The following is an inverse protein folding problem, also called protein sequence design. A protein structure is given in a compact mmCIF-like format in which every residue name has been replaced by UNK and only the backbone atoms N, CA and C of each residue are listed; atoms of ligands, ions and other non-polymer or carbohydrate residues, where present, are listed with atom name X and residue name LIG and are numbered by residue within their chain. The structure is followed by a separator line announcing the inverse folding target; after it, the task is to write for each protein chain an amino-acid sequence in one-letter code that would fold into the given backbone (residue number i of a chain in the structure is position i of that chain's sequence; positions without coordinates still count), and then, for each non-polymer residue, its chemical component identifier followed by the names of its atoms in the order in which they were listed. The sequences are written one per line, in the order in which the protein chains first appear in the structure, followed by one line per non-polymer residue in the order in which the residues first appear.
data_IF_913873989738
#
_entry.id   IF_913873989738
#
_cell.length_a   1.000
_cell.length_b   1.000
_cell.length_c   1.000
_cell.angle_alpha   90.00
_cell.angle_beta   90.00
_cell.angle_gamma   90.00
#
_symmetry.space_group_name_H-M   'P 1'
#
loop_
_entity.id
_entity.type
_entity.pdbx_description
1 polymer ?
#
# COMPACT_ATOMS: atom_id res chain seq x y z
N UNK A 1 -10.13 2.88 -25.78
CA UNK A 1 -10.02 2.67 -24.53
C UNK A 1 -9.03 2.98 -23.84
N UNK A 2 -9.45 4.07 -22.94
CA UNK A 2 -8.82 5.26 -22.80
C UNK A 2 -7.87 4.33 -21.44
N UNK A 3 -7.11 4.91 -21.02
CA UNK A 3 -6.15 4.12 -20.14
C UNK A 3 -6.06 5.11 -18.97
N UNK A 4 -6.24 5.40 -17.91
CA UNK A 4 -5.58 6.12 -17.27
C UNK A 4 -4.32 5.36 -16.12
N UNK A 5 -3.01 5.95 -15.83
CA UNK A 5 -2.01 5.59 -15.41
C UNK A 5 -2.57 5.70 -14.07
N UNK A 6 -2.51 4.29 -13.41
CA UNK A 6 -2.26 4.31 -11.73
C UNK A 6 -2.11 5.50 -10.72
N UNK A 7 -2.69 5.93 -10.13
CA UNK A 7 -2.51 6.99 -9.47
C UNK A 7 -1.20 6.71 -8.59
N UNK A 8 -0.07 7.74 -8.28
CA UNK A 8 0.98 7.09 -7.35
C UNK A 8 1.46 8.02 -6.87
N UNK A 9 1.97 8.03 -5.01
CA UNK A 9 2.83 8.54 -4.58
C UNK A 9 4.35 8.22 -4.66
N UNK A 10 5.25 9.33 -4.25
CA UNK A 10 6.74 8.52 -3.61
C UNK A 10 6.60 8.62 -2.29
N UNK A 11 8.12 8.09 -1.77
CA UNK A 11 7.84 7.80 -0.15
C UNK A 11 8.29 8.94 0.43
N UNK A 12 8.47 10.27 0.00
CA UNK A 12 8.56 11.48 0.82
C UNK A 12 6.97 12.05 0.96
N UNK A 13 6.24 11.97 -0.36
CA UNK A 13 4.57 11.99 -0.44
C UNK A 13 4.09 11.45 0.93
N UNK A 14 4.66 9.74 0.91
CA UNK A 14 3.85 9.03 1.71
C UNK A 14 4.29 9.40 2.88
N UNK A 15 5.51 9.79 3.18
CA UNK A 15 5.73 10.14 4.50
C UNK A 15 5.54 11.08 5.32
N UNK A 16 5.14 12.10 4.31
CA UNK A 16 4.00 13.33 5.09
C UNK A 16 2.29 13.45 4.79
N UNK A 17 1.78 12.85 4.51
CA UNK A 17 0.71 11.93 4.11
C UNK A 17 0.07 10.73 4.96
N UNK A 18 1.22 9.87 5.51
CA UNK A 18 0.54 8.72 5.92
C UNK A 18 -0.78 8.83 6.60
N UNK A 19 -0.63 9.75 7.85
CA UNK A 19 -1.34 10.01 8.90
C UNK A 19 -2.99 10.08 8.30
N UNK A 20 -3.22 11.28 7.09
CA UNK A 20 -3.93 11.45 6.77
C UNK A 20 -5.42 9.73 6.09
N UNK A 21 -4.23 8.72 6.14
CA UNK A 21 -5.29 7.92 5.94
C UNK A 21 -4.87 6.52 6.15
N UNK A 22 -4.97 5.08 5.59
CA UNK A 22 -4.63 3.61 6.12
C UNK A 22 -3.56 3.45 5.33
N UNK A 23 -2.44 2.80 5.73
CA UNK A 23 -1.15 1.99 4.54
C UNK A 23 -1.71 1.00 4.51
N UNK A 24 -2.14 0.13 3.35
CA UNK A 24 -2.30 -1.40 3.08
C UNK A 24 -0.89 -2.40 2.60
N UNK A 25 -0.72 -2.77 2.89
CA UNK A 25 0.70 -3.29 2.56
C UNK A 25 -0.04 -5.12 2.11
N UNK A 26 0.47 -5.10 0.74
CA UNK A 26 -0.71 -6.17 -0.37
C UNK A 26 0.61 -7.61 -0.42
N UNK A 27 1.46 -7.31 0.31
CA UNK A 27 2.45 -8.62 -0.03
C UNK A 27 1.94 -9.47 0.43
N UNK A 28 2.76 -10.78 0.50
CA UNK A 28 2.47 -12.01 1.34
C UNK A 28 2.39 -12.07 2.78
N UNK A 29 2.41 -13.04 3.59
CA UNK A 29 2.63 -12.81 5.40
C UNK A 29 4.24 -12.66 5.61
N UNK A 30 4.69 -13.48 4.45
CA UNK A 30 5.98 -13.95 4.97
C UNK A 30 7.11 -12.61 4.90
N UNK A 31 7.06 -11.91 3.73
CA UNK A 31 7.95 -10.64 3.35
C UNK A 31 7.23 -9.26 4.36
N UNK A 32 5.80 -9.55 5.02
CA UNK A 32 5.31 -8.62 6.19
C UNK A 32 6.09 -9.22 7.20
N UNK A 33 6.47 -10.26 7.65
CA UNK A 33 7.26 -10.22 8.97
C UNK A 33 8.55 -10.21 8.43
N UNK A 34 8.99 -10.27 7.90
CA UNK A 34 10.74 -10.12 7.50
C UNK A 34 10.77 -8.99 7.37
N UNK A 35 9.95 -7.48 7.47
CA UNK A 35 10.05 -6.82 7.51
C UNK A 35 8.99 -5.53 6.43
N UNK A 36 8.77 -4.35 7.41
CA UNK A 36 7.31 -3.69 6.56
C UNK A 36 7.01 -2.38 6.93
N UNK A 37 6.52 -1.39 6.35
CA UNK A 37 6.65 0.32 6.98
C UNK A 37 5.96 0.06 8.26
N UNK A 38 6.13 0.85 9.39
CA UNK A 38 5.79 0.95 10.97
C UNK A 38 3.89 1.23 10.26
N UNK A 39 3.19 0.77 11.18
CA UNK A 39 1.69 1.41 10.75
C UNK A 39 1.39 0.47 9.55
N UNK A 40 1.51 -0.44 8.74
CA UNK A 40 1.15 -0.85 8.06
C UNK A 40 0.23 -1.86 8.18
N UNK A 41 -0.81 -2.38 7.57
CA UNK A 41 -2.10 -3.04 7.77
C UNK A 41 -1.63 -4.17 6.42
N UNK A 42 -1.40 -5.49 6.91
CA UNK A 42 -1.21 -6.66 6.10
C UNK A 42 -2.55 -7.14 5.81
N UNK A 43 -2.89 -6.99 4.52
CA UNK A 43 -3.98 -7.58 3.64
C UNK A 43 -3.23 -8.14 2.23
N UNK A 44 -3.23 -9.28 2.22
CA UNK A 44 -2.46 -9.98 0.86
C UNK A 44 -3.08 -9.84 -0.37
N UNK A 45 -2.27 -9.33 -1.60
CA UNK A 45 -3.16 -9.29 -2.64
C UNK A 45 -4.75 -10.29 -3.30
N UNK A 46 -4.30 -11.74 -2.95
CA UNK A 46 -5.15 -12.51 -3.14
C UNK A 46 -6.18 -12.95 -2.23
N UNK A 47 -6.68 -11.81 -0.81
CA UNK A 47 -7.03 -11.63 -0.11
C UNK A 47 -8.30 -10.03 -0.10
N UNK A 48 -7.99 -9.36 -0.91
CA UNK A 48 -7.95 -7.94 -1.00
C UNK A 48 -9.48 -7.80 -1.75
N UNK A 49 -9.75 -8.45 -2.47
CA UNK A 49 -11.09 -8.64 -2.90
C UNK A 49 -12.28 -8.49 -1.75
N UNK A 50 -11.66 -9.91 -1.01
CA UNK A 50 -12.72 -10.32 0.13
C UNK A 50 -12.63 -9.43 1.39
N UNK A 51 -11.55 -8.54 1.19
CA UNK A 51 -11.17 -7.94 2.85
C UNK A 51 -11.24 -6.73 2.43
N UNK A 52 -11.56 -5.83 1.67
CA UNK A 52 -11.70 -4.34 1.04
C UNK A 52 -12.96 -4.00 2.10
N UNK A 53 -13.87 -4.49 2.47
CA UNK A 53 -15.23 -4.08 3.56
C UNK A 53 -14.36 -3.50 4.77
N UNK A 54 -13.00 -3.97 5.20
CA UNK A 54 -12.77 -3.55 6.31
C UNK A 54 -11.73 -2.54 6.48
N UNK A 55 -12.04 -1.72 5.01
CA UNK A 55 -10.81 -0.79 4.97
C UNK A 55 -12.12 0.52 5.00
N UNK A 56 -11.83 1.83 5.66
CA UNK A 56 -12.58 2.64 5.49
C UNK A 56 -12.76 3.56 4.20
N UNK A 57 -13.74 3.69 3.71
CA UNK A 57 -13.57 3.99 2.04
C UNK A 57 -13.67 5.72 2.34
N UNK A 58 -14.05 6.19 3.49
CA UNK A 58 -13.70 7.86 3.90
C UNK A 58 -12.43 8.58 3.17
N UNK A 59 -11.26 7.70 3.74
CA UNK A 59 -10.30 8.01 4.15
C UNK A 59 -9.19 7.25 3.09
N UNK A 60 -8.11 8.47 2.76
CA UNK A 60 -7.10 7.91 1.78
C UNK A 60 -6.97 6.59 2.00
N UNK A 61 -5.91 5.59 0.70
CA UNK A 61 -5.63 4.09 1.11
C UNK A 61 -4.39 4.47 0.25
N UNK A 62 -3.45 4.08 1.38
CA UNK A 62 -1.76 4.20 0.42
C UNK A 62 -1.49 2.29 0.53
N UNK A 63 -1.37 1.84 -0.65
CA UNK A 63 -1.29 0.54 -1.40
C UNK A 63 0.51 0.01 -1.41
N UNK A 64 0.94 -0.06 -0.61
CA UNK A 64 2.66 -0.99 -0.94
C UNK A 64 2.48 -2.62 -1.22
N UNK A 65 3.51 -2.25 -1.83
CA UNK A 65 4.18 -4.13 -2.11
C UNK A 65 5.46 -3.73 -1.85
N UNK A 66 6.74 -4.57 -2.32
CA UNK A 66 7.90 -4.57 -2.43
C UNK A 66 8.74 -3.37 -3.75
N UNK A 67 7.92 -3.50 -4.81
CA UNK A 67 8.74 -2.74 -5.63
C UNK A 67 7.63 -1.58 -6.47
N UNK A 68 5.98 -1.90 -6.25
CA UNK A 68 5.36 -1.22 -6.74
C UNK A 68 4.43 -1.62 -7.70
N UNK A 69 4.66 -2.83 -8.57
CA UNK A 69 3.93 -3.56 -9.46
C UNK A 69 2.18 -4.58 -8.70
N UNK A 70 2.63 -5.07 -7.47
CA UNK A 70 1.47 -5.70 -7.21
C UNK A 70 0.40 -4.51 -6.78
N UNK A 71 0.84 -3.25 -5.54
CA UNK A 71 0.41 -2.12 -5.61
C UNK A 71 -0.34 -1.56 -6.48
N UNK A 72 -0.14 -1.42 -7.50
CA UNK A 72 -0.74 -0.45 -8.52
C UNK A 72 -2.16 -1.28 -9.30
N UNK A 73 -1.64 -2.70 -9.11
CA UNK A 73 -2.84 -3.32 -9.40
C UNK A 73 -4.02 -3.55 -8.41
N UNK A 74 -3.78 -3.52 -7.50
CA UNK A 74 -4.73 -3.59 -6.11
C UNK A 74 -4.94 -2.20 -6.05
N UNK A 75 -4.31 -1.34 -5.68
CA UNK A 75 -4.88 0.66 -6.05
C UNK A 75 -5.44 0.37 -7.61
N UNK A 76 -5.66 0.05 -8.16
CA UNK A 76 -6.64 -0.11 -9.48
C UNK A 76 -7.89 -0.74 -9.03
N UNK A 77 -8.08 -2.05 -8.40
CA UNK A 77 -8.96 -2.62 -7.60
C UNK A 77 -9.84 -2.10 -6.82
N UNK A 78 -9.23 -1.18 -5.70
CA UNK A 78 -9.73 -0.34 -4.98
C UNK A 78 -10.58 0.70 -5.36
N UNK A 79 -9.48 1.66 -6.16
CA UNK A 79 -10.09 2.56 -6.89
C UNK A 79 -11.73 2.49 -7.61
N UNK A 80 -11.86 1.06 -8.29
CA UNK A 80 -12.85 0.49 -9.01
C UNK A 80 -13.70 0.09 -7.91
N UNK A 81 -14.16 0.31 -7.08
CA UNK A 81 -14.64 -0.38 -6.01
C UNK A 81 -15.05 0.90 -4.76
N UNK A 82 -14.59 2.72 -5.51
CA UNK A 82 -14.78 3.60 -5.27
C UNK A 82 -13.62 4.30 -3.46
N UNK A 83 -12.68 3.45 -3.57
CA UNK A 83 -11.88 4.11 -2.70
C UNK A 83 -11.08 4.83 -3.04
N UNK A 84 -10.68 6.30 -2.12
CA UNK A 84 -9.41 6.68 -2.84
C UNK A 84 -8.38 6.62 -2.42
N UNK A 85 -7.58 5.52 -3.43
CA UNK A 85 -6.51 4.42 -3.46
C UNK A 85 -5.25 4.98 -4.10
N UNK A 86 -4.12 5.27 -3.86
CA UNK A 86 -2.69 5.16 -4.45
C UNK A 86 -1.98 4.23 -4.45
N UNK A 87 -1.23 4.13 -5.34
CA UNK A 87 0.15 3.48 -5.16
C UNK A 87 1.39 3.94 -4.37
N UNK A 88 2.08 2.98 -4.09
CA UNK A 88 3.71 3.90 -3.42
C UNK A 88 4.95 3.74 -4.28
N UNK A 89 4.90 4.48 -5.25
CA UNK A 89 6.25 4.23 -6.30
C UNK A 89 7.69 3.91 -5.08
N UNK A 90 7.53 2.69 -5.91
CA UNK A 90 8.98 1.63 -5.47
C UNK A 90 9.17 1.23 -4.27
N UNK A 91 8.19 1.26 -3.38
CA UNK A 91 7.30 0.08 -2.96
C UNK A 91 8.12 0.46 -1.25
N UNK A 92 8.54 -1.27 -0.44
CA UNK A 92 9.11 -0.84 0.70
C UNK A 92 10.66 -1.12 0.32
N UNK A 93 11.25 -0.78 -1.01
CA UNK A 93 12.40 -1.16 -1.47
C UNK A 93 13.07 0.83 -1.16
N UNK A 94 12.33 1.47 -2.30
CA UNK A 94 12.53 2.53 -1.89
C UNK A 94 12.28 3.25 -0.66
N UNK A 95 11.34 2.66 0.40
CA UNK A 95 11.37 3.18 1.79
C UNK A 95 13.32 2.86 2.26
N UNK A 96 13.34 1.64 2.39
CA UNK A 96 14.91 1.13 2.91
C UNK A 96 15.69 1.95 2.68
N UNK A 97 15.66 2.47 0.82
CA UNK A 97 16.76 2.80 0.00
C UNK A 97 17.17 4.34 0.68
N UNK A 98 15.96 5.18 1.29
CA UNK A 98 15.75 6.38 1.92
C UNK A 98 16.34 6.49 2.91
N UNK A 99 17.06 5.41 3.56
CA UNK A 99 17.45 5.02 4.91
C UNK A 99 16.29 5.16 6.10
N UNK A 100 15.28 4.73 5.42
CA UNK A 100 13.78 4.40 6.59
C UNK A 100 13.96 3.29 7.00
N UNK A 101 14.01 2.49 8.15
CA UNK A 101 13.38 1.81 9.20
C UNK A 101 11.81 1.02 8.74
N UNK A 102 12.30 -0.38 8.91
CA UNK A 102 11.58 -1.22 8.58
C UNK A 102 11.14 -1.93 10.06
N UNK A 103 9.39 -2.74 10.11
CA UNK A 103 9.13 -2.97 11.79
C UNK A 103 9.56 -4.74 11.21
N UNK A 104 9.17 -5.39 12.37
CA UNK A 104 9.51 -6.76 11.83
C UNK A 104 8.77 -7.56 12.72
N UNK A 105 7.77 -8.51 12.36
CA UNK A 105 6.60 -9.59 12.56
C UNK A 105 5.13 -9.24 12.38
N UNK A 106 4.71 -9.55 13.04
CA UNK A 106 2.56 -9.59 12.75
C UNK A 106 2.57 -8.21 14.08
N UNK A 107 3.28 -7.64 15.14
CA UNK A 107 2.52 -6.99 16.24
C UNK A 107 2.58 -6.02 15.74
#
# INVERSE_FOLDING_TARGET
MSETPTPEIDIEELAASRESGVLVDVREPDEYIAGHLPGAVLIPMGQLANRMRELDNTSPVFVICASGNRSSAMTDLLRSAGFDAVSVAGGTGAWTSSGRLLEGGLA
#
